data_IF_366352234991
#
_entry.id   IF_366352234991
#
_cell.length_a   1.000
_cell.length_b   1.000
_cell.length_c   1.000
_cell.angle_alpha   90.00
_cell.angle_beta   90.00
_cell.angle_gamma   90.00
#
_symmetry.space_group_name_H-M   'P 1'
#
loop_
_entity.id
_entity.type
_entity.pdbx_description
1 polymer ?
#
# COMPACT_ATOMS: atom_id res chain seq x y z
N UNK A 1 8.94 -3.47 7.03
CA UNK A 1 10.29 -3.27 6.25
C UNK A 1 11.46 -3.49 6.96
N UNK A 2 12.19 -2.18 7.30
CA UNK A 2 13.08 -1.90 8.20
C UNK A 2 13.45 -2.64 9.47
N UNK A 3 12.38 -3.19 10.38
CA UNK A 3 13.14 -4.60 11.06
C UNK A 3 13.41 -5.57 10.34
N UNK A 4 12.47 -6.29 9.51
CA UNK A 4 12.61 -7.38 8.12
C UNK A 4 13.97 -7.61 7.84
N UNK A 5 14.81 -6.19 7.10
CA UNK A 5 16.16 -5.76 6.61
C UNK A 5 16.83 -5.87 7.85
N UNK A 6 16.99 -5.35 8.58
CA UNK A 6 17.72 -5.26 9.82
C UNK A 6 18.02 -6.81 10.42
N UNK A 7 16.73 -7.86 10.46
CA UNK A 7 16.92 -8.91 11.11
C UNK A 7 17.48 -9.76 10.44
N UNK A 8 17.40 -9.55 9.00
CA UNK A 8 17.63 -10.48 7.90
C UNK A 8 19.37 -10.24 7.49
N UNK A 9 19.70 -8.78 7.60
CA UNK A 9 21.34 -8.56 7.66
C UNK A 9 21.93 -8.66 8.37
N UNK A 10 21.26 -9.43 10.00
CA UNK A 10 21.63 -9.48 11.05
C UNK A 10 22.27 -10.95 11.10
N UNK A 11 21.17 -11.84 10.63
CA UNK A 11 21.26 -13.59 10.24
C UNK A 11 22.17 -13.85 9.24
N UNK A 12 22.46 -13.02 8.21
CA UNK A 12 23.16 -13.06 7.23
C UNK A 12 24.75 -13.03 7.28
N UNK A 13 25.17 -11.66 8.15
CA UNK A 13 26.32 -11.39 8.53
C UNK A 13 26.91 -12.14 9.90
N UNK A 14 26.42 -12.68 10.12
CA UNK A 14 26.36 -14.17 11.40
C UNK A 14 26.39 -15.16 10.83
N UNK A 15 26.35 -15.71 9.80
CA UNK A 15 26.02 -16.97 8.92
C UNK A 15 24.99 -17.94 9.76
N UNK A 16 24.20 -17.17 9.90
CA UNK A 16 22.62 -17.83 10.98
C UNK A 16 21.92 -18.15 9.88
N UNK A 17 21.11 -19.03 10.03
CA UNK A 17 19.71 -19.59 9.74
C UNK A 17 18.54 -18.62 9.64
N UNK A 18 17.99 -18.17 8.69
CA UNK A 18 17.01 -17.30 8.76
C UNK A 18 15.91 -17.85 8.30
N UNK A 19 14.94 -18.23 9.43
CA UNK A 19 13.41 -18.66 9.27
C UNK A 19 12.99 -17.31 9.35
N UNK A 20 11.65 -17.30 8.46
CA UNK A 20 10.42 -16.38 8.22
C UNK A 20 9.30 -16.61 8.34
N UNK A 21 8.44 -16.71 9.77
CA UNK A 21 6.92 -16.77 9.53
C UNK A 21 6.13 -15.98 8.93
N UNK A 22 5.43 -16.43 7.76
CA UNK A 22 4.50 -15.69 6.80
C UNK A 22 3.32 -15.72 7.41
N UNK A 23 2.45 -14.53 7.65
CA UNK A 23 0.92 -14.26 8.02
C UNK A 23 0.69 -12.59 7.82
N UNK A 24 0.94 -12.31 6.33
CA UNK A 24 0.97 -11.02 6.00
C UNK A 24 -0.30 -10.66 4.94
N UNK A 25 -0.34 -9.56 4.74
CA UNK A 25 -1.60 -9.17 3.85
C UNK A 25 -0.64 -7.93 2.45
N UNK A 26 0.16 -8.17 2.45
CA UNK A 26 1.05 -7.17 1.37
C UNK A 26 1.41 -5.90 2.20
N UNK A 27 1.82 -5.40 1.28
CA UNK A 27 2.12 -3.92 1.32
C UNK A 27 0.86 -3.24 2.34
N UNK A 28 1.29 -2.34 3.21
CA UNK A 28 0.04 -1.66 3.60
C UNK A 28 -0.12 -0.49 2.74
N UNK A 29 -1.37 -0.30 2.27
CA UNK A 29 -2.15 1.04 1.77
C UNK A 29 -3.19 1.65 2.35
N UNK A 30 -3.16 3.18 2.38
CA UNK A 30 -3.93 3.76 3.00
C UNK A 30 -4.20 5.25 2.17
N UNK A 31 -5.25 5.74 2.84
CA UNK A 31 -5.59 7.26 2.48
C UNK A 31 -5.38 8.33 3.39
N UNK A 32 -4.81 9.73 3.07
CA UNK A 32 -5.14 10.89 4.10
C UNK A 32 -6.78 10.51 4.67
N UNK A 33 -6.72 9.92 5.91
CA UNK A 33 -7.63 10.23 6.50
C UNK A 33 -8.24 11.85 6.51
N UNK A 34 -7.60 12.07 7.60
CA UNK A 34 -7.46 13.56 8.26
C UNK A 34 -8.12 14.44 6.99
N UNK A 35 -7.49 14.57 5.77
CA UNK A 35 -8.30 14.65 4.50
C UNK A 35 -9.61 14.85 3.99
N UNK A 36 -10.18 13.73 4.09
CA UNK A 36 -11.34 13.18 3.22
C UNK A 36 -12.44 14.32 4.01
N UNK A 37 -12.62 14.47 4.76
CA UNK A 37 -13.71 15.33 5.39
C UNK A 37 -13.81 16.86 4.40
N UNK A 38 -12.82 17.50 3.95
CA UNK A 38 -12.45 18.43 3.29
C UNK A 38 -12.32 18.59 1.95
N UNK A 39 -12.28 17.57 1.87
CA UNK A 39 -12.24 17.80 -0.04
C UNK A 39 -13.53 17.61 -0.97
N UNK A 40 -13.83 19.11 -1.40
CA UNK A 40 -14.47 19.23 -2.31
C UNK A 40 -14.83 18.46 -3.93
N UNK A 41 -15.88 18.57 -4.09
CA UNK A 41 -15.54 18.34 -6.19
C UNK A 41 -16.20 19.46 -6.49
N UNK A 42 -15.55 20.31 -7.36
CA UNK A 42 -16.89 20.89 -8.38
C UNK A 42 -17.58 20.16 -9.56
N UNK A 43 -18.94 20.26 -9.23
CA UNK A 43 -19.47 19.41 -10.02
C UNK A 43 -19.74 19.79 -11.56
N UNK A 44 -19.86 19.89 -12.62
CA UNK A 44 -20.25 20.06 -13.67
C UNK A 44 -21.77 20.14 -13.93
N UNK A 45 -22.43 19.63 -13.42
CA UNK A 45 -24.04 20.70 -12.78
C UNK A 45 -24.42 19.91 -11.02
N UNK A 46 -24.22 21.00 -10.47
CA UNK A 46 -24.76 20.61 -9.21
C UNK A 46 -25.99 20.02 -8.58
N UNK A 47 -26.76 19.70 -9.55
CA UNK A 47 -27.80 18.90 -9.70
C UNK A 47 -28.34 17.83 -10.51
N UNK A 48 -27.53 17.66 -10.96
CA UNK A 48 -27.03 16.51 -11.71
C UNK A 48 -25.65 15.60 -11.30
N UNK A 49 -25.49 14.98 -10.22
CA UNK A 49 -23.68 14.83 -10.46
C UNK A 49 -23.66 13.56 -11.09
N UNK A 50 -24.58 13.00 -11.45
CA UNK A 50 -24.05 11.58 -12.86
C UNK A 50 -23.13 12.29 -13.83
N UNK A 51 -23.27 13.62 -14.15
CA UNK A 51 -22.97 14.54 -15.83
C UNK A 51 -21.21 14.76 -15.18
N UNK A 52 -20.61 14.08 -13.68
CA UNK A 52 -19.46 13.73 -13.09
C UNK A 52 -18.77 15.99 -12.78
N UNK A 53 -17.67 15.63 -12.49
CA UNK A 53 -16.79 16.79 -11.93
C UNK A 53 -15.46 17.33 -12.62
N UNK A 54 -15.38 18.44 -12.50
CA UNK A 54 -14.21 19.20 -13.49
C UNK A 54 -12.72 19.21 -12.85
N UNK A 55 -12.76 19.21 -10.86
CA UNK A 55 -12.02 18.70 -10.10
C UNK A 55 -11.84 18.82 -8.53
N UNK A 56 -11.17 18.37 -8.40
CA UNK A 56 -10.97 18.72 -6.31
C UNK A 56 -10.13 19.64 -6.38
N UNK A 57 -11.23 20.21 -5.19
CA UNK A 57 -10.73 21.62 -4.04
C UNK A 57 -11.00 21.88 -2.78
N UNK A 58 -9.71 22.27 -2.07
CA UNK A 58 -10.47 22.53 -0.81
C UNK A 58 -10.36 24.10 -1.08
N UNK A 59 -11.59 25.27 0.57
CA UNK A 59 -11.79 26.12 0.57
C UNK A 59 -10.72 26.49 1.45
N UNK A 60 -10.27 28.01 0.98
CA UNK A 60 -9.31 28.46 1.84
C UNK A 60 -9.05 28.24 3.32
N UNK A 61 -9.91 28.72 3.85
CA UNK A 61 -10.26 28.43 5.81
C UNK A 61 -9.47 26.67 5.37
N UNK A 62 -10.38 25.79 4.72
CA UNK A 62 -9.73 24.08 5.18
C UNK A 62 -8.35 23.85 4.70
N UNK A 63 -7.96 24.56 3.59
CA UNK A 63 -6.38 24.37 2.92
C UNK A 63 -5.66 25.14 4.16
N UNK A 64 -5.91 25.95 4.62
CA UNK A 64 -5.01 26.62 6.06
C UNK A 64 -5.12 25.72 7.01
N UNK A 65 -5.50 24.70 7.53
CA UNK A 65 -5.83 23.48 8.75
C UNK A 65 -4.54 22.55 8.59
N UNK A 66 -3.74 22.46 7.43
CA UNK A 66 -2.89 21.63 6.82
C UNK A 66 -1.26 22.33 6.79
N UNK A 67 -0.43 21.70 7.43
CA UNK A 67 0.94 22.33 7.31
C UNK A 67 1.49 22.61 5.86
N UNK A 68 2.24 23.04 5.39
CA UNK A 68 2.84 23.21 3.83
C UNK A 68 3.55 21.88 3.31
N UNK A 69 2.93 21.55 2.68
CA UNK A 69 4.25 20.09 2.05
C UNK A 69 3.02 18.71 1.66
N UNK A 70 1.75 18.82 3.17
CA UNK A 70 0.61 17.73 3.33
C UNK A 70 -0.20 18.02 1.91
N UNK A 71 -0.72 18.67 0.82
CA UNK A 71 -1.11 19.21 0.04
C UNK A 71 -0.62 20.11 -1.18
N UNK A 72 -0.56 19.02 -2.22
CA UNK A 72 0.00 20.19 -3.11
C UNK A 72 -1.07 20.88 -4.06
N UNK A 73 -1.41 21.80 -4.26
CA UNK A 73 -2.76 23.13 -4.73
C UNK A 73 -2.27 23.85 -5.45
N UNK A 74 -3.45 23.98 -6.69
CA UNK A 74 -3.07 25.44 -7.07
C UNK A 74 -4.27 26.77 -6.66
N UNK A 75 -4.39 27.69 -6.54
CA UNK A 75 -4.76 29.03 -5.98
C UNK A 75 -5.74 29.21 -7.27
N UNK A 76 -6.92 29.57 -7.21
CA UNK A 76 -7.96 29.79 -8.21
C UNK A 76 -9.32 30.11 -7.26
N UNK A 77 -10.34 30.81 -8.19
CA UNK A 77 -11.34 31.30 -8.11
C UNK A 77 -13.01 30.70 -8.26
N UNK A 78 -13.54 30.41 -7.16
CA UNK A 78 -14.48 29.57 -7.81
C UNK A 78 -15.67 30.40 -7.16
N UNK A 79 -16.65 31.22 -7.68
CA UNK A 79 -18.33 31.19 -7.52
C UNK A 79 -18.00 32.57 -6.59
N UNK A 80 -16.67 33.82 -6.71
CA UNK A 80 -16.00 34.72 -6.08
C UNK A 80 -15.52 34.51 -5.09
N UNK A 81 -15.03 32.92 -4.37
CA UNK A 81 -14.13 32.73 -3.35
C UNK A 81 -12.76 31.96 -3.80
N UNK A 82 -11.65 32.10 -3.01
CA UNK A 82 -10.68 31.66 -3.35
C UNK A 82 -11.10 30.40 -2.90
N UNK A 83 -10.16 29.80 -3.85
CA UNK A 83 -9.78 28.00 -3.81
C UNK A 83 -8.68 27.28 -3.77
N UNK A 84 -8.36 26.07 -3.57
CA UNK A 84 -6.89 25.65 -3.70
C UNK A 84 -7.51 24.38 -4.37
N UNK A 85 -7.17 24.62 -6.01
CA UNK A 85 -7.32 23.23 -6.79
C UNK A 85 -6.10 22.31 -6.42
N UNK A 86 -7.06 21.11 -6.06
CA UNK A 86 -6.02 20.02 -5.51
C UNK A 86 -5.38 19.09 -6.52
N UNK A 87 -3.68 19.27 -6.53
CA UNK A 87 -2.76 18.96 -7.75
C UNK A 87 -1.83 17.42 -7.10
N UNK A 88 -1.83 17.33 -6.05
CA UNK A 88 -1.12 15.93 -5.04
C UNK A 88 -1.55 16.50 -4.18
N UNK A 89 -1.38 15.11 -3.07
CA UNK A 89 -2.33 14.77 -2.03
C UNK A 89 -0.60 13.79 -1.44
N UNK A 90 -0.06 14.10 -0.69
CA UNK A 90 1.45 13.99 0.11
C UNK A 90 1.17 13.31 1.41
N UNK A 91 -0.14 14.08 2.02
CA UNK A 91 -0.49 13.24 3.87
C UNK A 91 0.98 13.13 4.54
N UNK A 92 2.33 13.55 4.53
CA UNK A 92 3.59 13.81 5.00
C UNK A 92 2.83 14.29 6.53
N UNK A 93 3.31 13.47 7.48
CA UNK A 93 3.69 14.24 8.64
C UNK A 93 2.49 13.66 9.62
N UNK A 94 1.02 13.42 8.82
CA UNK A 94 -0.22 13.04 9.74
C UNK A 94 0.11 11.63 10.06
N UNK A 95 -1.25 11.30 11.15
CA UNK A 95 -1.40 10.50 12.20
C UNK A 95 -1.56 9.21 10.96
N UNK A 96 -2.72 9.45 9.93
CA UNK A 96 -3.11 7.86 8.72
C UNK A 96 -2.26 7.80 8.05
N UNK A 97 -1.14 8.70 7.50
CA UNK A 97 -0.18 8.16 7.10
C UNK A 97 1.23 7.24 7.65
N UNK A 98 1.13 7.51 9.07
CA UNK A 98 2.28 7.03 10.13
C UNK A 98 2.42 5.78 9.69
N UNK A 99 3.75 5.14 8.92
CA UNK A 99 4.12 3.82 8.83
C UNK A 99 3.44 3.92 7.33
N UNK A 100 3.18 4.64 6.81
CA UNK A 100 3.57 5.18 5.16
C UNK A 100 2.05 4.21 4.83
N UNK A 101 1.86 4.83 3.06
CA UNK A 101 0.00 4.75 2.60
C UNK A 101 0.34 4.10 1.34
N UNK A 102 1.97 4.45 0.99
CA UNK A 102 1.53 3.96 -0.76
C UNK A 102 3.23 3.72 -1.47
N UNK A 103 3.50 4.59 -2.32
CA UNK A 103 5.19 4.30 -3.09
C UNK A 103 5.88 3.91 -2.26
N UNK A 104 6.25 4.70 -0.57
CA UNK A 104 7.21 4.63 0.16
C UNK A 104 7.28 3.14 1.19
N UNK A 105 6.00 2.16 1.02
CA UNK A 105 5.95 0.85 1.25
C UNK A 105 6.17 -0.24 0.26
N UNK A 106 6.20 0.76 -1.18
CA UNK A 106 6.37 -0.42 -1.89
C UNK A 106 8.11 -0.61 -2.34
N UNK A 107 8.77 0.90 -2.13
CA UNK A 107 9.78 0.93 -2.13
C UNK A 107 10.63 -0.17 -0.51
N UNK A 108 10.06 -0.25 0.31
CA UNK A 108 10.24 -1.08 1.14
C UNK A 108 10.01 -2.34 1.22
N UNK A 109 9.20 -2.66 0.09
CA UNK A 109 9.11 -4.06 -0.13
C UNK A 109 10.43 -4.56 -1.38
N UNK A 110 10.38 -3.63 -2.31
CA UNK A 110 11.67 -4.08 -3.04
C UNK A 110 13.46 -3.89 -1.60
N UNK A 111 13.14 -3.56 -0.82
CA UNK A 111 14.63 -3.43 -0.03
C UNK A 111 14.33 -5.20 0.73
N UNK A 112 13.35 -5.51 0.90
CA UNK A 112 13.40 -6.49 1.81
C UNK A 112 13.42 -7.65 0.99
N UNK A 113 12.74 -7.69 -0.82
CA UNK A 113 13.35 -8.40 -1.60
C UNK A 113 14.77 -8.88 -2.14
N UNK A 114 15.18 -7.82 -2.08
CA UNK A 114 16.56 -7.56 -2.67
C UNK A 114 17.39 -8.26 -1.24
N UNK A 115 17.05 -8.03 -0.27
CA UNK A 115 17.92 -8.39 1.18
C UNK A 115 17.73 -10.24 0.81
N UNK A 116 16.42 -10.43 0.65
CA UNK A 116 15.77 -12.02 0.91
C UNK A 116 16.70 -12.80 -0.23
N UNK A 117 16.87 -12.08 -1.62
CA UNK A 117 17.79 -12.92 -2.85
C UNK A 117 18.61 -13.03 -2.54
N UNK A 118 20.06 -11.93 -1.83
CA UNK A 118 20.83 -12.20 -1.11
C UNK A 118 21.22 -12.92 0.00
N UNK A 119 20.26 -13.05 0.75
CA UNK A 119 20.38 -13.95 2.17
C UNK A 119 20.22 -15.54 1.94
N UNK A 120 19.17 -16.01 0.44
CA UNK A 120 19.02 -16.81 0.01
C UNK A 120 20.57 -17.82 -0.17
N UNK A 121 21.92 -16.92 -1.44
CA UNK A 121 22.61 -17.39 -1.36
C UNK A 121 23.97 -17.69 -0.51
N UNK A 122 23.81 -17.01 0.83
CA UNK A 122 24.44 -16.94 1.66
C UNK A 122 24.57 -17.89 2.99
N UNK A 123 22.87 -17.38 2.76
CA UNK A 123 22.72 -18.34 4.34
C UNK A 123 21.47 -19.14 3.92
N UNK A 124 21.40 -20.68 4.85
CA UNK A 124 19.60 -21.06 5.17
C UNK A 124 18.73 -20.16 5.14
N UNK A 125 17.97 -20.20 4.29
CA UNK A 125 16.62 -19.35 4.91
C UNK A 125 15.29 -20.53 4.90
N UNK A 126 14.31 -20.43 5.64
CA UNK A 126 13.23 -21.22 5.10
C UNK A 126 12.00 -20.19 5.56
N UNK A 127 10.98 -20.18 5.06
CA UNK A 127 9.90 -19.47 4.85
C UNK A 127 8.48 -20.65 5.40
N UNK A 128 7.59 -20.51 6.44
CA UNK A 128 6.60 -21.17 6.95
C UNK A 128 5.66 -20.61 6.90
N UNK A 129 4.44 -20.88 5.76
CA UNK A 129 3.05 -19.97 5.70
C UNK A 129 2.15 -20.52 6.75
N UNK A 130 1.28 -20.05 7.51
CA UNK A 130 0.89 -20.00 8.57
C UNK A 130 -0.71 -19.90 8.51
N UNK A 131 -0.59 -18.41 7.88
CA UNK A 131 -1.94 -18.31 7.42
C UNK A 131 -1.85 -17.35 5.97
N UNK A 132 -2.36 -16.32 5.42
CA UNK A 132 -2.30 -15.90 3.65
C UNK A 132 -0.68 -14.97 3.93
N UNK A 133 -0.30 -15.07 2.47
CA UNK A 133 1.37 -14.43 2.35
C UNK A 133 0.78 -13.71 1.04
N UNK A 134 0.33 -12.80 0.87
CA UNK A 134 0.25 -11.52 -0.25
C UNK A 134 1.20 -10.80 -0.47
N UNK A 135 1.27 -10.27 -2.00
CA UNK A 135 2.15 -9.62 -2.80
C UNK A 135 3.66 -9.68 -2.04
N UNK A 136 4.20 -9.38 -1.85
CA UNK A 136 5.62 -8.91 -1.12
C UNK A 136 6.00 -10.18 -0.47
N UNK A 137 4.91 -10.43 0.11
CA UNK A 137 4.92 -11.82 0.99
C UNK A 137 5.50 -13.01 0.90
N UNK A 138 4.52 -13.05 -0.51
CA UNK A 138 4.65 -14.02 -1.61
C UNK A 138 6.10 -14.43 -1.85
N UNK A 139 6.24 -13.11 -2.56
CA UNK A 139 8.00 -12.98 -3.61
C UNK A 139 9.20 -13.68 -2.41
N UNK A 140 8.58 -13.11 -1.00
CA UNK A 140 9.63 -13.40 -0.03
C UNK A 140 9.64 -14.62 0.37
N UNK A 141 8.70 -15.54 0.18
CA UNK A 141 8.36 -16.68 0.21
C UNK A 141 9.03 -17.25 -0.59
N UNK A 142 9.31 -17.06 -2.16
CA UNK A 142 9.59 -17.71 -3.22
C UNK A 142 10.84 -17.44 -3.03
N UNK A 143 11.41 -16.12 -2.93
CA UNK A 143 12.99 -15.75 -3.19
C UNK A 143 13.43 -16.36 -1.92
N UNK A 144 12.93 -16.84 -0.87
CA UNK A 144 13.72 -17.60 0.24
C UNK A 144 13.91 -19.30 -0.19
N UNK A 145 13.42 -19.52 -1.26
CA UNK A 145 13.19 -20.99 -1.71
C UNK A 145 12.31 -21.83 -0.63
N UNK A 146 12.93 -22.31 -0.41
CA UNK A 146 12.31 -23.31 1.15
C UNK A 146 11.12 -23.10 1.89
N UNK A 147 10.18 -23.12 1.65
CA UNK A 147 8.36 -23.41 2.00
C UNK A 147 7.58 -24.38 2.29
N UNK A 148 7.44 -24.39 3.80
CA UNK A 148 6.43 -25.23 4.22
C UNK A 148 5.36 -23.97 4.36
N UNK A 149 4.60 -24.78 3.59
CA UNK A 149 2.59 -24.45 3.40
C UNK A 149 2.27 -24.93 4.43
N UNK A 150 0.89 -24.11 4.95
CA UNK A 150 0.13 -25.08 5.67
C UNK A 150 -1.09 -24.88 4.81
N UNK A 151 -2.02 -26.71 4.87
CA UNK A 151 -3.12 -26.31 4.38
C UNK A 151 -3.91 -25.15 3.84
N UNK A 152 -4.41 -24.62 4.57
CA UNK A 152 -4.63 -23.15 4.62
C UNK A 152 -3.71 -22.09 4.83
N UNK A 153 -3.28 -21.45 4.18
CA UNK A 153 -2.46 -20.78 3.80
C UNK A 153 -2.19 -20.55 2.54
N UNK A 154 -2.81 -19.81 1.68
CA UNK A 154 -2.55 -18.77 0.59
C UNK A 154 -1.39 -18.24 0.14
N UNK A 155 -0.64 -17.97 -0.95
CA UNK A 155 0.50 -18.07 -1.21
C UNK A 155 0.32 -17.31 -2.79
N UNK A 156 -0.37 -16.11 -2.75
CA UNK A 156 -1.39 -15.01 -3.79
C UNK A 156 -0.45 -13.74 -4.26
N UNK A 157 -0.47 -13.17 -5.28
CA UNK A 157 -0.50 -12.09 -5.11
C UNK A 157 -1.58 -11.28 -5.30
N UNK A 158 -2.77 -10.99 -6.00
CA UNK A 158 -3.72 -11.01 -5.50
C UNK A 158 -5.23 -11.63 -5.15
N UNK A 159 -6.07 -11.22 -4.19
CA UNK A 159 -7.18 -11.52 -3.55
C UNK A 159 -7.91 -12.18 -4.68
N UNK A 160 -9.12 -13.28 -4.98
CA UNK A 160 -9.63 -13.56 -5.64
C UNK A 160 -11.28 -12.38 -5.85
N UNK A 161 -11.74 -11.65 -4.56
CA UNK A 161 -12.44 -10.91 -5.28
C UNK A 161 -12.12 -9.65 -6.22
N UNK A 162 -10.58 -9.27 -5.85
CA UNK A 162 -10.27 -8.05 -6.67
C UNK A 162 -10.01 -8.28 -8.51
N UNK A 163 -9.45 -9.80 -8.47
CA UNK A 163 -9.51 -10.48 -9.72
C UNK A 163 -10.95 -10.46 -10.41
N UNK A 164 -12.32 -10.90 -9.46
CA UNK A 164 -13.31 -11.09 -9.80
C UNK A 164 -14.00 -9.79 -10.82
N UNK A 165 -13.48 -8.38 -9.46
CA UNK A 165 -13.82 -7.30 -9.98
C UNK A 165 -13.37 -6.98 -11.14
N UNK A 166 -11.69 -7.04 -11.18
CA UNK A 166 -11.32 -6.74 -12.79
C UNK A 166 -12.30 -7.01 -13.69
N UNK A 167 -12.73 -8.53 -13.53
CA UNK A 167 -12.99 -9.13 -14.73
C UNK A 167 -14.76 -9.07 -14.89
N UNK A 168 -15.20 -8.56 -14.08
CA UNK A 168 -16.40 -8.32 -14.01
C UNK A 168 -17.59 -9.39 -13.85
N UNK A 169 -16.91 -10.70 -13.93
CA UNK A 169 -18.02 -11.84 -13.64
C UNK A 169 -17.47 -12.78 -12.12
N UNK A 170 -17.80 -13.40 -11.70
CA UNK A 170 -17.14 -14.10 -10.74
C UNK A 170 -16.80 -15.64 -11.14
N UNK A 171 -15.59 -15.62 -11.52
CA UNK A 171 -14.53 -16.77 -11.82
C UNK A 171 -13.85 -17.54 -10.36
N UNK A 172 -13.54 -16.93 -9.76
CA UNK A 172 -13.20 -17.24 -8.61
C UNK A 172 -13.87 -17.40 -7.05
N UNK A 173 -14.02 -18.61 -6.46
CA UNK A 173 -14.96 -18.37 -4.98
C UNK A 173 -13.66 -18.75 -3.89
N UNK A 174 -12.99 -18.95 -4.00
CA UNK A 174 -11.44 -18.60 -2.38
C UNK A 174 -9.97 -18.37 -3.29
N UNK A 175 -9.55 -18.27 -1.75
CA UNK A 175 -8.18 -18.04 -2.27
C UNK A 175 -7.22 -19.09 -2.53
N UNK A 176 -7.57 -20.30 -2.07
CA UNK A 176 -6.86 -21.69 -2.24
C UNK A 176 -6.87 -22.25 -4.00
N UNK A 177 -7.99 -21.21 -4.90
CA UNK A 177 -7.83 -21.58 -5.98
C UNK A 177 -6.51 -20.85 -7.38
N UNK A 178 -5.98 -20.04 -5.94
CA UNK A 178 -5.32 -19.07 -7.12
C UNK A 178 -3.56 -19.53 -6.47
#
# INVERSE_FOLDING_TARGET
>A
DILFQKASEYARVKGLPRIHIACNSGARVGLVEELKPFVKAKWTDSADPCKGFDFLYLDEEDYGNFDAGVVVAKESTLDGKKIYVLDAIIGEGLKSTSGGIGVENLQGSGLIAGETSRAYSEVFTLSYVTGRSVGIGAYLNRLGQRVIQMVNGPMILTGFGALNKLLGKKVYTSQDQL
#
